data_IF_167942157897
#
_entry.id   IF_167942157897
#
_cell.length_a   1.000
_cell.length_b   1.000
_cell.length_c   1.000
_cell.angle_alpha   90.00
_cell.angle_beta   90.00
_cell.angle_gamma   90.00
#
_symmetry.space_group_name_H-M   'P 1'
#
loop_
_entity.id
_entity.type
_entity.pdbx_description
1 polymer ?
#
# COMPACT_ATOMS: atom_id res chain seq x y z
N UNK A 1 -33.99 1.03 50.57
CA UNK A 1 -34.95 1.76 50.19
C UNK A 1 -34.36 2.49 49.64
N UNK A 2 -35.60 3.05 49.09
CA UNK A 2 -35.29 4.32 47.53
C UNK A 2 -34.55 4.76 46.68
N UNK A 3 -34.90 4.27 45.54
CA UNK A 3 -36.09 5.25 43.95
C UNK A 3 -35.15 6.22 43.79
N UNK A 4 -35.42 6.44 42.38
CA UNK A 4 -34.86 7.47 41.05
C UNK A 4 -35.02 7.11 39.99
N UNK A 5 -36.19 6.84 39.55
CA UNK A 5 -36.51 7.17 37.97
C UNK A 5 -36.05 8.30 37.82
N UNK A 6 -35.82 8.81 36.71
CA UNK A 6 -36.15 10.13 36.02
C UNK A 6 -35.99 9.73 34.06
N UNK A 7 -36.98 9.34 33.96
CA UNK A 7 -37.78 9.90 32.22
C UNK A 7 -38.07 11.57 31.91
N UNK A 8 -37.40 11.87 31.18
CA UNK A 8 -38.55 12.98 30.40
C UNK A 8 -37.96 12.74 28.70
N UNK A 9 -39.03 12.65 27.82
CA UNK A 9 -38.95 12.69 26.43
C UNK A 9 -39.52 13.91 25.76
N UNK A 10 -39.20 14.87 25.19
CA UNK A 10 -39.72 15.70 24.49
C UNK A 10 -39.49 15.80 22.72
N UNK A 11 -40.64 15.25 22.62
CA UNK A 11 -41.53 15.74 20.61
C UNK A 11 -40.85 16.52 19.56
N UNK A 12 -39.96 15.92 18.67
CA UNK A 12 -40.78 16.51 17.39
C UNK A 12 -40.35 17.86 16.81
N UNK A 13 -39.67 18.10 16.00
CA UNK A 13 -39.93 19.28 14.60
C UNK A 13 -39.86 18.38 13.37
N UNK A 14 -40.85 18.71 12.72
CA UNK A 14 -40.77 18.31 11.37
C UNK A 14 -40.26 19.46 10.94
N UNK A 15 -39.45 19.27 9.64
CA UNK A 15 -38.69 20.14 9.04
C UNK A 15 -38.71 19.99 7.04
N UNK A 16 -39.50 19.38 6.29
CA UNK A 16 -39.46 19.24 5.45
C UNK A 16 -39.40 20.33 4.50
N UNK A 17 -38.53 20.56 3.80
CA UNK A 17 -38.96 20.76 2.52
C UNK A 17 -38.01 20.80 1.21
N UNK A 18 -38.38 19.54 0.27
CA UNK A 18 -37.86 18.90 -0.83
C UNK A 18 -37.83 20.60 -1.58
N UNK A 19 -36.99 21.08 -2.47
CA UNK A 19 -37.48 21.73 -4.08
C UNK A 19 -37.97 20.51 -5.31
N UNK A 20 -39.63 20.79 -5.27
CA UNK A 20 -40.22 20.84 -6.25
C UNK A 20 -39.83 20.34 -7.52
N UNK A 21 -40.01 19.33 -7.73
CA UNK A 21 -39.97 19.18 -9.41
C UNK A 21 -41.35 20.06 -10.26
N UNK A 22 -40.60 20.56 -11.11
CA UNK A 22 -41.10 21.47 -12.50
C UNK A 22 -41.63 20.40 -13.39
N UNK A 23 -43.26 20.24 -13.59
CA UNK A 23 -43.95 20.03 -14.71
C UNK A 23 -43.95 20.29 -15.62
N UNK A 24 -43.82 19.46 -17.01
CA UNK A 24 -44.77 19.94 -18.25
C UNK A 24 -44.25 21.12 -18.85
N UNK A 25 -44.08 20.36 -20.10
CA UNK A 25 -44.74 20.69 -21.58
C UNK A 25 -44.56 19.94 -22.71
N UNK A 26 -45.76 19.37 -23.78
CA UNK A 26 -45.88 18.19 -24.35
C UNK A 26 -45.43 18.96 -26.18
N UNK A 27 -44.70 18.97 -26.44
CA UNK A 27 -44.82 19.44 -28.01
C UNK A 27 -44.32 18.29 -28.83
N UNK A 28 -44.96 17.88 -29.99
CA UNK A 28 -45.38 17.25 -30.93
C UNK A 28 -44.21 16.98 -31.75
N UNK A 29 -43.75 15.46 -31.95
CA UNK A 29 -42.94 14.70 -32.87
C UNK A 29 -43.19 15.44 -34.37
N UNK A 30 -41.66 15.79 -35.33
CA UNK A 30 -41.50 15.65 -36.28
C UNK A 30 -40.61 14.25 -36.77
N UNK A 31 -41.30 13.63 -37.61
CA UNK A 31 -40.70 12.15 -37.88
C UNK A 31 -40.50 12.89 -39.13
N UNK A 32 -38.53 13.03 -39.11
CA UNK A 32 -37.44 12.70 -40.15
C UNK A 32 -36.73 11.92 -39.99
N UNK A 33 -36.39 11.13 -40.74
CA UNK A 33 -35.56 9.41 -40.90
C UNK A 33 -34.15 10.78 -41.34
N UNK A 34 -33.35 10.92 -40.89
CA UNK A 34 -32.10 11.12 -41.00
C UNK A 34 -31.38 10.00 -41.53
N UNK A 35 -31.22 9.89 -42.60
CA UNK A 35 -30.08 8.47 -42.62
C UNK A 35 -28.61 8.69 -42.14
N UNK A 36 -28.63 8.76 -40.75
CA UNK A 36 -27.18 9.00 -40.18
C UNK A 36 -26.21 7.84 -41.35
N UNK A 37 -25.29 8.60 -41.89
CA UNK A 37 -24.17 8.20 -42.91
C UNK A 37 -23.45 8.09 -41.68
N UNK A 38 -23.11 6.79 -40.87
CA UNK A 38 -21.85 6.60 -40.15
C UNK A 38 -20.90 6.72 -41.18
N UNK A 39 -19.72 7.81 -40.38
CA UNK A 39 -18.48 7.61 -41.20
C UNK A 39 -17.31 6.40 -41.25
N UNK A 40 -17.04 5.99 -42.51
CA UNK A 40 -16.43 4.60 -42.88
C UNK A 40 -15.21 4.31 -41.97
N UNK A 41 -14.81 4.15 -40.82
CA UNK A 41 -14.14 3.80 -40.24
C UNK A 41 -12.49 3.97 -41.18
N UNK A 42 -11.29 4.61 -40.43
CA UNK A 42 -10.03 4.65 -41.22
C UNK A 42 -9.70 3.38 -41.46
N UNK A 43 -9.39 3.04 -43.05
CA UNK A 43 -8.55 1.87 -43.54
C UNK A 43 -7.65 1.33 -42.87
N UNK A 44 -7.70 0.77 -41.86
CA UNK A 44 -6.20 0.40 -41.27
C UNK A 44 -5.25 0.54 -42.07
N UNK A 45 -4.14 1.25 -41.87
CA UNK A 45 -2.97 1.62 -42.84
C UNK A 45 -1.88 0.58 -42.11
N UNK A 46 -1.36 -0.69 -42.69
CA UNK A 46 -0.72 -1.29 -42.63
C UNK A 46 0.73 -0.70 -42.02
N UNK A 47 1.10 -0.91 -40.59
CA UNK A 47 1.85 -0.05 -40.38
C UNK A 47 3.33 -1.31 -40.59
N UNK A 48 3.99 -0.64 -41.82
CA UNK A 48 5.28 -1.38 -41.79
C UNK A 48 6.20 -2.31 -41.55
N UNK A 49 6.53 -3.38 -41.48
CA UNK A 49 6.74 -4.74 -40.21
C UNK A 49 8.09 -4.24 -39.87
N UNK A 50 8.83 -3.36 -40.52
CA UNK A 50 9.96 -2.44 -40.21
C UNK A 50 9.61 -1.33 -38.89
N UNK A 51 8.90 -0.65 -38.53
CA UNK A 51 8.29 0.07 -37.96
C UNK A 51 7.69 -0.92 -36.34
N UNK A 52 6.90 -2.14 -36.86
CA UNK A 52 6.51 -2.81 -35.44
C UNK A 52 7.80 -3.42 -34.72
N UNK A 53 8.91 -3.54 -35.88
CA UNK A 53 10.05 -4.47 -35.65
C UNK A 53 10.97 -3.35 -34.07
N UNK A 54 10.98 -2.16 -34.60
CA UNK A 54 11.73 -0.65 -34.21
C UNK A 54 10.73 -0.45 -32.59
N UNK A 55 9.50 -0.92 -32.94
CA UNK A 55 8.76 -0.52 -31.83
C UNK A 55 8.55 -1.76 -30.71
N UNK A 56 9.17 -2.65 -30.77
CA UNK A 56 9.14 -4.20 -30.19
C UNK A 56 10.46 -4.13 -29.48
N UNK A 57 11.50 -3.69 -30.45
CA UNK A 57 12.98 -3.17 -29.66
C UNK A 57 13.02 -2.11 -29.08
N UNK A 58 12.03 -1.05 -29.05
CA UNK A 58 12.52 -0.20 -27.91
C UNK A 58 11.27 -0.74 -26.80
N UNK A 59 10.20 -0.93 -26.84
CA UNK A 59 9.79 -1.78 -25.46
C UNK A 59 10.39 -2.98 -24.94
N UNK A 60 11.02 -3.52 -25.53
CA UNK A 60 12.67 -4.27 -24.85
C UNK A 60 13.51 -3.59 -24.29
N UNK A 61 13.77 -2.67 -24.74
CA UNK A 61 14.68 -1.59 -23.97
C UNK A 61 14.93 -1.54 -22.38
N UNK A 62 13.81 -1.30 -22.27
CA UNK A 62 13.29 -0.97 -20.87
C UNK A 62 13.63 0.93 -20.94
N UNK A 63 13.15 1.85 -19.83
CA UNK A 63 13.09 2.78 -18.83
C UNK A 63 15.31 2.87 -19.05
N UNK A 64 15.68 3.05 -19.72
CA UNK A 64 17.34 4.07 -19.64
C UNK A 64 17.30 4.53 -18.23
N UNK A 65 18.29 3.94 -17.66
CA UNK A 65 18.44 4.73 -16.37
C UNK A 65 19.06 5.73 -16.32
N UNK A 66 18.50 7.35 -15.84
CA UNK A 66 18.87 8.52 -16.11
C UNK A 66 20.26 8.33 -15.53
N UNK A 67 21.01 9.85 -16.32
CA UNK A 67 22.62 9.65 -16.01
C UNK A 67 22.14 10.04 -14.76
N UNK A 68 21.30 10.85 -13.83
CA UNK A 68 21.39 10.47 -12.53
C UNK A 68 21.19 9.19 -11.70
N UNK A 69 20.36 8.49 -11.87
CA UNK A 69 20.35 7.26 -11.72
C UNK A 69 21.71 6.25 -11.47
N UNK A 70 22.07 6.80 -12.76
CA UNK A 70 23.93 5.74 -12.83
C UNK A 70 24.56 6.29 -11.70
N UNK A 71 24.74 7.95 -11.81
CA UNK A 71 25.93 8.51 -10.23
C UNK A 71 25.40 8.10 -9.32
N UNK A 72 24.38 7.88 -8.91
CA UNK A 72 23.62 7.74 -7.87
C UNK A 72 24.27 6.37 -7.45
N UNK A 73 24.20 5.25 -7.98
CA UNK A 73 24.33 4.01 -8.13
C UNK A 73 26.23 3.82 -7.86
N UNK A 74 26.50 4.48 -8.81
CA UNK A 74 28.02 4.35 -8.84
C UNK A 74 28.41 4.50 -7.48
N UNK A 75 27.77 6.39 -6.48
CA UNK A 75 28.44 6.39 -5.56
C UNK A 75 27.95 5.60 -4.28
N UNK A 76 26.55 4.74 -4.34
CA UNK A 76 26.46 4.06 -3.09
C UNK A 76 27.44 2.79 -3.79
N UNK A 77 27.63 2.08 -4.77
CA UNK A 77 28.90 1.25 -4.27
C UNK A 77 30.06 1.17 -4.19
N UNK A 78 30.50 2.63 -3.86
CA UNK A 78 31.94 3.39 -3.34
C UNK A 78 31.58 2.89 -1.99
N UNK A 79 30.72 3.57 -1.46
CA UNK A 79 30.24 3.79 -0.07
C UNK A 79 30.92 2.72 0.60
N UNK A 80 31.91 2.90 1.83
CA UNK A 80 32.36 1.80 3.06
C UNK A 80 30.56 1.60 3.64
N UNK A 81 30.30 1.02 3.83
CA UNK A 81 28.95 0.11 4.39
C UNK A 81 29.73 0.23 6.38
N UNK A 82 29.01 1.34 6.90
CA UNK A 82 29.01 1.59 8.58
C UNK A 82 27.82 1.15 8.64
N UNK A 83 27.62 0.13 9.62
CA UNK A 83 26.48 -0.23 10.03
C UNK A 83 26.90 0.09 12.20
N UNK A 84 25.84 0.77 12.54
CA UNK A 84 25.68 0.64 14.15
C UNK A 84 24.44 -0.07 14.61
N UNK A 85 25.79 -1.19 15.49
CA UNK A 85 24.40 -2.00 16.09
C UNK A 85 24.91 -1.67 17.81
N UNK A 86 23.52 -1.75 18.58
CA UNK A 86 23.12 -0.87 19.17
C UNK A 86 22.51 -2.32 20.31
N UNK A 87 23.35 -1.69 21.75
CA UNK A 87 22.37 -3.32 22.97
C UNK A 87 21.28 -2.33 23.38
N UNK A 88 20.09 -3.16 23.25
CA UNK A 88 18.50 -2.81 23.36
C UNK A 88 18.60 -3.99 24.42
N UNK A 89 17.17 -3.73 25.71
CA UNK A 89 16.66 -4.94 26.05
C UNK A 89 14.83 -4.51 25.65
N UNK A 90 15.00 -6.05 25.38
CA UNK A 90 13.49 -6.28 24.93
C UNK A 90 12.50 -7.18 25.94
N UNK A 91 11.53 -6.71 26.02
CA UNK A 91 10.81 -7.55 27.32
C UNK A 91 9.50 -8.28 26.84
N UNK A 92 9.30 -9.58 27.14
CA UNK A 92 8.06 -10.22 26.75
C UNK A 92 7.14 -9.56 27.56
N UNK A 93 5.92 -8.82 26.88
CA UNK A 93 4.72 -8.39 27.44
C UNK A 93 4.03 -10.29 27.99
N UNK A 94 3.85 -10.94 27.54
CA UNK A 94 2.87 -12.11 27.87
C UNK A 94 3.75 -12.69 29.23
N UNK A 95 5.35 -13.06 28.87
CA UNK A 95 6.27 -13.34 30.02
C UNK A 95 6.96 -12.76 31.07
N UNK A 96 6.39 -11.48 30.78
CA UNK A 96 7.47 -10.59 31.54
C UNK A 96 9.57 -10.57 31.84
N UNK A 97 9.45 -11.69 30.84
CA UNK A 97 11.11 -11.91 30.63
C UNK A 97 11.97 -11.01 29.75
N UNK A 98 12.86 -10.50 29.89
CA UNK A 98 13.94 -9.42 29.64
C UNK A 98 14.87 -10.04 28.94
N UNK A 99 14.88 -9.81 27.91
CA UNK A 99 16.56 -10.35 27.07
C UNK A 99 17.37 -8.89 26.60
N UNK A 100 18.45 -8.73 26.52
CA UNK A 100 19.47 -8.06 26.16
C UNK A 100 19.67 -8.41 24.41
N UNK A 101 19.52 -7.92 23.57
CA UNK A 101 20.17 -8.08 22.38
C UNK A 101 20.79 -7.03 21.55
N UNK A 102 21.35 -7.63 21.22
CA UNK A 102 22.26 -6.30 19.48
C UNK A 102 20.94 -6.60 18.47
N UNK A 103 20.89 -5.06 18.30
CA UNK A 103 19.81 -4.59 17.71
C UNK A 103 20.60 -3.45 16.24
N UNK A 104 20.42 -3.93 15.17
CA UNK A 104 20.41 -2.57 13.90
C UNK A 104 20.00 -1.19 14.40
N UNK A 105 20.47 -0.44 14.42
CA UNK A 105 19.65 1.27 14.08
C UNK A 105 19.98 1.11 12.95
N UNK A 106 18.91 1.18 12.00
CA UNK A 106 18.17 1.49 10.62
C UNK A 106 17.43 2.62 10.50
N UNK A 107 18.04 3.66 10.24
CA UNK A 107 17.04 5.07 9.77
C UNK A 107 16.04 5.14 8.89
N UNK A 108 16.34 4.23 7.92
CA UNK A 108 15.23 3.10 6.75
C UNK A 108 14.54 2.34 7.40
N UNK A 109 14.21 2.28 8.08
CA UNK A 109 12.99 0.93 8.54
C UNK A 109 11.74 1.94 9.42
N UNK A 110 10.92 1.95 8.80
CA UNK A 110 9.79 2.56 9.45
C UNK A 110 9.62 2.31 10.59
N UNK A 111 9.45 0.44 11.35
CA UNK A 111 9.38 0.02 12.11
C UNK A 111 10.24 -0.87 12.87
N UNK A 112 10.38 -1.49 14.37
CA UNK A 112 10.80 -2.01 14.43
C UNK A 112 10.77 -3.86 13.53
N UNK A 113 11.91 -4.59 13.41
CA UNK A 113 11.80 -5.78 12.96
C UNK A 113 12.58 -6.80 13.52
N UNK A 114 11.78 -7.98 14.18
CA UNK A 114 12.44 -9.02 14.75
C UNK A 114 12.68 -10.23 13.30
N UNK A 115 14.05 -10.96 13.09
CA UNK A 115 14.40 -12.27 12.70
C UNK A 115 13.38 -13.65 13.12
N UNK A 116 12.65 -14.00 12.13
CA UNK A 116 11.72 -14.90 12.37
C UNK A 116 11.94 -16.25 13.46
N UNK A 117 13.32 -16.98 12.93
CA UNK A 117 14.21 -17.76 13.78
C UNK A 117 14.64 -17.29 14.74
N UNK A 118 14.80 -15.90 15.12
CA UNK A 118 14.93 -15.31 16.57
C UNK A 118 13.60 -15.77 17.92
N UNK A 119 12.86 -15.26 16.89
CA UNK A 119 11.25 -14.78 17.56
C UNK A 119 10.64 -16.32 17.94
N UNK A 120 11.26 -17.17 16.99
CA UNK A 120 10.39 -18.29 17.65
C UNK A 120 11.32 -19.10 18.74
N UNK A 121 12.89 -19.24 18.74
CA UNK A 121 14.05 -18.88 19.69
C UNK A 121 13.42 -19.00 20.62
N UNK A 122 13.25 -17.79 21.07
CA UNK A 122 12.57 -16.65 22.35
C UNK A 122 11.11 -17.09 22.43
N UNK A 123 10.73 -18.37 22.09
CA UNK A 123 8.92 -18.15 21.90
C UNK A 123 7.95 -17.08 22.08
N UNK A 124 8.32 -16.28 21.43
CA UNK A 124 7.43 -14.38 21.15
C UNK A 124 6.52 -14.98 20.72
N UNK A 125 4.99 -14.76 21.61
CA UNK A 125 3.93 -14.26 21.38
C UNK A 125 4.02 -13.70 19.89
N UNK A 126 3.27 -13.98 18.84
CA UNK A 126 3.34 -13.99 17.10
C UNK A 126 1.81 -14.70 16.39
N UNK A 127 0.96 -13.73 15.57
CA UNK A 127 0.39 -13.62 15.58
C UNK A 127 1.00 -13.12 14.08
N UNK A 128 -0.49 -13.94 13.41
CA UNK A 128 -0.43 -13.69 11.50
C UNK A 128 -0.89 -12.56 10.95
N UNK A 129 -0.54 -11.63 10.42
CA UNK A 129 -0.78 -10.66 9.91
C UNK A 129 -2.44 -10.62 8.42
N UNK A 130 -3.13 -10.01 8.81
CA UNK A 130 -4.39 -10.07 8.04
C UNK A 130 -4.01 -10.12 6.74
N UNK A 131 -3.07 -9.37 6.38
CA UNK A 131 -2.31 -8.98 4.75
C UNK A 131 -0.91 -9.00 4.69
N UNK A 132 -0.24 -10.01 4.04
CA UNK A 132 1.16 -10.18 4.28
C UNK A 132 1.83 -8.84 3.82
N UNK A 133 2.43 -8.57 4.37
CA UNK A 133 3.66 -7.04 3.36
C UNK A 133 4.83 -7.67 3.11
N UNK A 134 5.20 -6.94 2.10
CA UNK A 134 5.89 -7.09 0.89
C UNK A 134 7.26 -6.15 1.23
N UNK A 135 8.04 -7.02 1.89
CA UNK A 135 9.45 -6.46 2.01
C UNK A 135 10.39 -6.32 0.88
N UNK A 136 10.68 -5.35 0.91
CA UNK A 136 12.03 -4.84 -0.37
C UNK A 136 13.04 -4.19 0.09
N UNK A 137 13.77 -4.86 -0.72
CA UNK A 137 15.61 -4.36 -0.67
C UNK A 137 15.47 -2.72 -1.06
N UNK A 138 16.81 -2.13 -0.33
CA UNK A 138 17.14 -0.70 -1.07
C UNK A 138 17.20 -0.91 -2.14
N UNK A 139 17.61 -1.93 -3.27
CA UNK A 139 17.64 -2.18 -4.56
C UNK A 139 16.14 -2.43 -5.11
N UNK A 140 15.29 -2.03 -4.38
CA UNK A 140 13.53 -2.60 -4.89
C UNK A 140 13.16 -3.89 -5.41
N UNK A 141 14.37 -4.86 -4.86
CA UNK A 141 14.12 -6.40 -4.94
C UNK A 141 13.26 -7.27 -3.55
N UNK A 142 12.46 -8.18 -4.11
CA UNK A 142 12.06 -8.60 -2.95
C UNK A 142 13.18 -8.94 -1.48
N UNK A 143 12.69 -9.11 -0.61
CA UNK A 143 13.41 -9.77 0.73
C UNK A 143 13.75 -11.21 -0.06
N UNK A 144 14.35 -11.78 0.47
CA UNK A 144 15.32 -13.38 0.13
C UNK A 144 14.44 -14.59 0.63
N UNK A 145 13.81 -13.76 2.12
CA UNK A 145 12.98 -14.15 3.41
C UNK A 145 11.99 -14.72 2.75
N UNK A 146 11.64 -13.41 1.93
CA UNK A 146 9.88 -13.54 1.35
C UNK A 146 9.16 -12.31 2.30
N UNK A 147 7.49 -12.50 2.30
CA UNK A 147 7.10 -11.63 2.86
C UNK A 147 6.61 -11.54 4.59
N UNK A 148 6.98 -10.20 5.32
CA UNK A 148 6.46 -10.48 6.40
C UNK A 148 5.20 -10.43 6.87
N UNK A 149 5.04 -12.07 7.62
CA UNK A 149 3.71 -12.57 7.30
C UNK A 149 3.05 -12.24 9.13
N UNK A 150 3.38 -12.39 9.81
CA UNK A 150 3.77 -12.53 11.20
C UNK A 150 3.97 -11.23 12.13
N UNK A 151 3.55 -10.40 13.04
CA UNK A 151 4.10 -9.45 13.95
C UNK A 151 3.84 -10.30 15.31
N UNK A 152 4.58 -9.41 16.55
CA UNK A 152 4.40 -9.84 17.22
C UNK A 152 4.76 -8.33 18.75
N UNK A 153 4.35 -8.63 19.73
CA UNK A 153 4.12 -6.98 20.64
C UNK A 153 5.18 -7.75 21.95
N UNK A 154 5.92 -6.55 22.05
CA UNK A 154 6.60 -6.46 23.19
C UNK A 154 7.10 -5.01 23.43
N UNK A 155 6.83 -5.28 24.99
CA UNK A 155 6.47 -3.95 25.71
C UNK A 155 5.04 -3.25 25.10
N UNK A 156 5.12 -1.62 24.64
CA UNK A 156 4.44 -1.08 24.52
C UNK A 156 4.55 -0.75 22.98
N UNK A 157 4.97 -1.83 22.50
CA UNK A 157 5.35 -2.01 20.79
C UNK A 157 4.69 -2.84 19.87
N UNK A 158 4.17 -2.60 18.09
CA UNK A 158 4.40 -3.67 17.94
C UNK A 158 5.41 -4.43 17.27
N UNK A 159 5.82 -5.20 16.82
CA UNK A 159 7.19 -5.48 16.14
C UNK A 159 6.82 -6.27 14.44
N UNK A 160 6.87 -6.05 13.58
CA UNK A 160 7.62 -7.11 12.00
C UNK A 160 8.29 -8.16 12.36
N UNK A 161 7.69 -9.18 12.07
CA UNK A 161 8.26 -10.71 12.33
C UNK A 161 8.43 -11.25 10.67
N UNK A 162 9.54 -11.33 10.42
CA UNK A 162 9.92 -11.43 8.36
C UNK A 162 11.38 -11.83 8.81
#
# INVERSE_FOLDING_TARGET
MARGEGTTSTKTKKGSIAPKAQSLEKEEAPKESAEIKVPEAPKRTRVPDAIQRKLAAERQKGPQPSRLAQELRSYQAERKRHSMDVYVQITGLDSGKMRGVKALLDSSCSTCCIDTDYARAEKLDIQELPQPIVARNANNTENISGWITHYGKLGSSLVLIG
#
